data_IF_560032939922
#
_entry.id   IF_560032939922
#
_cell.length_a   1.000
_cell.length_b   1.000
_cell.length_c   1.000
_cell.angle_alpha   90.00
_cell.angle_beta   90.00
_cell.angle_gamma   90.00
#
_symmetry.space_group_name_H-M   'P 1'
#
loop_
_entity.id
_entity.type
_entity.pdbx_description
1 polymer ?
#
# COMPACT_ATOMS: atom_id res chain seq x y z
N UNK A 1 -8.17 16.06 11.60
CA UNK A 1 -9.22 15.81 10.49
C UNK A 1 -8.32 15.83 9.02
N UNK A 2 -7.39 16.28 8.96
CA UNK A 2 -6.34 16.66 7.85
C UNK A 2 -5.69 15.55 7.37
N UNK A 3 -5.79 14.64 7.60
CA UNK A 3 -4.72 13.71 7.36
C UNK A 3 -5.78 12.65 6.86
N UNK A 4 -7.17 12.85 6.58
CA UNK A 4 -8.07 11.52 6.25
C UNK A 4 -7.94 12.33 4.57
N UNK A 5 -7.55 11.07 3.71
CA UNK A 5 -7.71 11.35 2.57
C UNK A 5 -8.79 10.22 2.13
N UNK A 6 -9.86 10.55 1.17
CA UNK A 6 -10.69 9.50 0.23
C UNK A 6 -10.76 9.92 -1.45
N UNK A 7 -10.94 8.96 -1.72
CA UNK A 7 -11.81 8.87 -3.30
C UNK A 7 -13.17 8.79 -3.07
N UNK A 8 -13.57 9.47 -4.51
CA UNK A 8 -15.05 8.98 -4.68
C UNK A 8 -15.12 7.59 -5.44
N UNK A 9 -14.10 6.96 -5.79
CA UNK A 9 -14.20 6.01 -6.52
C UNK A 9 -13.39 5.05 -6.01
N UNK A 10 -13.58 3.78 -6.27
CA UNK A 10 -13.22 2.62 -5.45
C UNK A 10 -12.08 1.32 -6.60
N UNK A 11 -11.30 1.00 -6.29
CA UNK A 11 -10.76 -0.10 -7.32
C UNK A 11 -11.24 -1.24 -7.41
N UNK A 12 -12.48 -1.76 -7.22
CA UNK A 12 -13.24 -2.97 -7.08
C UNK A 12 -12.55 -3.96 -7.03
N UNK A 13 -11.33 -4.34 -6.55
CA UNK A 13 -10.94 -5.73 -6.18
C UNK A 13 -9.60 -6.11 -7.57
N UNK A 14 -9.38 -5.05 -8.17
CA UNK A 14 -8.49 -4.97 -9.10
C UNK A 14 -7.28 -4.40 -8.76
N UNK A 15 -6.10 -4.75 -8.73
CA UNK A 15 -4.61 -3.88 -8.42
C UNK A 15 -4.46 -3.43 -9.65
N UNK A 16 -4.89 -3.28 -11.09
CA UNK A 16 -4.30 -2.70 -11.80
C UNK A 16 -5.15 -1.01 -11.77
N UNK A 17 -6.51 -1.07 -11.96
CA UNK A 17 -7.21 -0.12 -10.92
C UNK A 17 -6.41 1.04 -10.13
N UNK A 18 -6.57 0.65 -9.01
CA UNK A 18 -5.61 0.82 -7.69
C UNK A 18 -4.19 1.38 -8.08
N UNK A 19 -3.70 0.74 -8.85
CA UNK A 19 -2.01 1.20 -8.95
C UNK A 19 -2.37 2.19 -10.11
N UNK A 20 -2.73 1.87 -11.62
CA UNK A 20 -2.35 3.15 -12.56
C UNK A 20 -3.81 3.96 -12.84
N UNK A 21 -4.75 3.67 -12.36
CA UNK A 21 -5.57 4.90 -12.49
C UNK A 21 -6.21 5.46 -11.52
N UNK A 22 -7.27 4.74 -10.83
CA UNK A 22 -8.09 5.51 -9.54
C UNK A 22 -6.84 5.67 -8.36
N UNK A 23 -6.34 4.45 -8.03
CA UNK A 23 -4.64 5.44 -6.77
C UNK A 23 -3.78 6.46 -7.52
N UNK A 24 -4.05 6.37 -8.89
CA UNK A 24 -2.65 7.38 -9.39
C UNK A 24 -3.29 8.98 -9.60
N UNK A 25 -4.84 9.17 -9.53
CA UNK A 25 -5.36 10.18 -8.91
C UNK A 25 -5.57 10.72 -7.59
N UNK A 26 -5.10 9.80 -6.87
CA UNK A 26 -5.02 9.96 -5.39
C UNK A 26 -3.98 9.81 -4.65
N UNK A 27 -3.06 9.62 -5.38
CA UNK A 27 -1.49 9.22 -4.20
C UNK A 27 -0.24 10.58 -4.49
N UNK A 28 -0.67 11.58 -5.18
CA UNK A 28 -0.18 13.01 -4.73
C UNK A 28 -1.15 13.61 -4.11
N UNK A 29 -2.40 13.74 -3.84
CA UNK A 29 -2.61 14.14 -2.16
C UNK A 29 -1.83 13.38 -1.25
N UNK A 30 -1.71 12.16 -1.06
CA UNK A 30 -2.04 11.26 0.06
C UNK A 30 -0.09 11.27 0.01
N UNK A 31 0.76 11.99 -0.79
CA UNK A 31 2.07 12.08 -0.51
C UNK A 31 2.48 13.57 -0.21
N UNK A 32 1.91 14.77 -0.54
CA UNK A 32 1.41 16.13 0.01
C UNK A 32 1.37 15.69 1.30
N UNK A 33 0.30 14.92 2.18
CA UNK A 33 -0.29 14.79 3.90
C UNK A 33 0.86 14.23 4.15
N UNK A 34 2.17 13.08 3.54
CA UNK A 34 3.49 12.86 4.01
C UNK A 34 4.17 13.14 4.15
N UNK A 35 4.41 14.52 3.19
CA UNK A 35 5.63 15.32 3.19
C UNK A 35 5.77 16.38 4.38
N UNK A 36 3.89 16.61 4.34
CA UNK A 36 3.78 17.56 5.50
C UNK A 36 4.11 17.06 6.92
N UNK A 37 3.44 16.05 7.35
CA UNK A 37 3.85 15.28 8.69
C UNK A 37 5.31 14.64 8.43
N UNK A 38 6.30 14.48 7.43
CA UNK A 38 7.77 14.20 7.73
C UNK A 38 8.39 15.46 7.54
N UNK A 39 8.04 16.98 7.30
CA UNK A 39 9.03 18.19 7.63
C UNK A 39 8.50 18.29 9.41
N UNK A 40 7.04 17.91 9.46
CA UNK A 40 7.11 18.23 11.14
C UNK A 40 8.21 17.55 11.98
N UNK A 41 8.83 16.48 11.52
CA UNK A 41 9.71 15.40 12.38
C UNK A 41 11.27 16.36 12.46
N UNK A 42 11.78 16.35 13.89
CA UNK A 42 13.22 16.61 13.84
C UNK A 42 13.57 15.50 13.35
N UNK A 43 13.63 14.43 13.23
CA UNK A 43 14.57 13.56 12.11
C UNK A 43 13.37 12.08 11.90
N UNK A 44 13.07 11.94 10.81
CA UNK A 44 12.46 10.74 10.29
C UNK A 44 13.21 9.41 10.55
N UNK A 45 12.75 8.21 11.12
CA UNK A 45 13.46 7.47 10.55
C UNK A 45 13.12 5.94 9.40
N UNK A 46 11.83 6.35 9.60
CA UNK A 46 11.21 5.58 8.12
C UNK A 46 9.75 5.62 8.74
N UNK A 47 9.07 4.60 7.62
CA UNK A 47 7.73 4.97 7.42
C UNK A 47 6.78 3.21 7.59
N UNK A 48 5.89 2.85 8.43
CA UNK A 48 5.05 2.24 8.31
C UNK A 48 3.56 1.91 7.70
N UNK A 49 3.54 0.73 6.79
CA UNK A 49 2.64 1.11 6.05
C UNK A 49 1.63 -0.43 6.14
N UNK A 50 0.26 -0.25 6.47
CA UNK A 50 -0.47 -1.30 6.95
C UNK A 50 -1.62 -1.67 5.69
N UNK A 51 -1.78 -2.61 4.89
CA UNK A 51 -2.86 -2.94 3.85
C UNK A 51 -2.58 -4.35 3.76
N UNK A 52 -3.32 -4.57 2.75
CA UNK A 52 -4.13 -6.09 2.33
C UNK A 52 -3.71 -5.96 0.80
N UNK A 53 -3.01 -7.50 0.28
CA UNK A 53 -2.78 -8.34 -0.62
C UNK A 53 -3.42 -8.48 -1.61
N UNK A 54 -4.62 -8.81 -0.83
CA UNK A 54 -5.93 -9.72 -1.89
C UNK A 54 -6.47 -8.47 -2.23
N UNK A 55 -6.90 -7.18 -1.54
CA UNK A 55 -8.34 -6.22 -2.17
C UNK A 55 -7.21 -5.30 -3.52
N UNK A 56 -8.28 -4.55 -4.11
CA UNK A 56 -7.42 -4.06 -4.99
C UNK A 56 -7.06 -2.27 -4.75
N UNK A 57 -7.76 -1.96 -3.76
CA UNK A 57 -7.24 -0.85 -3.51
C UNK A 57 -6.02 -0.69 -2.43
N UNK A 58 -5.67 -1.75 -1.53
CA UNK A 58 -4.49 -2.07 -0.40
C UNK A 58 -3.47 -2.43 -1.44
N UNK A 59 -3.65 -3.50 -2.48
CA UNK A 59 -2.57 -4.21 -3.28
C UNK A 59 -2.12 -3.16 -4.27
N UNK A 60 -3.18 -2.75 -4.90
CA UNK A 60 -2.41 -1.42 -5.90
C UNK A 60 -2.07 0.00 -5.42
N UNK A 61 -2.98 0.24 -4.88
CA UNK A 61 -2.69 1.83 -4.25
C UNK A 61 -1.85 1.96 -3.14
N UNK A 62 -1.52 0.68 -2.68
CA UNK A 62 -0.52 0.75 -1.28
C UNK A 62 1.01 0.26 -1.94
N UNK A 63 1.18 -0.56 -2.79
CA UNK A 63 2.35 -0.57 -3.99
C UNK A 63 2.91 0.63 -4.69
N UNK A 64 1.68 1.26 -5.08
CA UNK A 64 2.21 2.57 -6.04
C UNK A 64 2.63 3.68 -4.76
N UNK A 65 2.02 3.99 -3.82
CA UNK A 65 2.66 4.55 -2.20
C UNK A 65 3.84 4.41 -2.35
N UNK A 66 4.45 2.92 -1.74
CA UNK A 66 5.68 2.50 -1.61
C UNK A 66 6.40 3.45 -2.34
N UNK A 67 5.99 2.62 -3.70
CA UNK A 67 7.04 3.04 -4.65
C UNK A 67 7.59 4.78 -4.78
N UNK A 68 6.42 5.58 -4.36
CA UNK A 68 6.38 6.67 -4.39
C UNK A 68 7.17 7.26 -3.12
N UNK A 69 6.89 7.02 -2.08
CA UNK A 69 7.69 7.38 -0.64
C UNK A 69 9.27 6.65 -0.95
N UNK A 70 9.60 5.70 -1.72
CA UNK A 70 10.59 4.88 -1.76
C UNK A 70 11.64 6.11 -2.57
N UNK A 71 10.95 6.64 -3.27
CA UNK A 71 11.63 7.42 -4.32
C UNK A 71 12.06 9.00 -4.13
N UNK A 72 11.00 9.62 -3.08
CA UNK A 72 11.27 10.68 -2.51
C UNK A 72 12.19 10.55 -1.15
N UNK A 73 12.09 9.21 0.03
CA UNK A 73 13.04 9.02 0.92
C UNK A 73 14.24 7.52 0.82
N UNK A 74 14.95 7.63 -0.01
CA UNK A 74 15.71 6.20 -0.43
C UNK A 74 16.15 5.92 0.76
N UNK A 75 17.00 6.68 1.78
CA UNK A 75 17.63 6.22 3.11
C UNK A 75 16.78 5.92 4.02
N UNK A 76 15.53 5.87 4.17
CA UNK A 76 14.41 5.95 5.39
C UNK A 76 13.62 4.27 5.37
N UNK A 77 13.88 3.41 6.04
CA UNK A 77 13.24 2.64 6.29
C UNK A 77 11.97 2.56 6.25
N UNK A 78 11.71 1.21 4.83
CA UNK A 78 10.08 1.61 4.81
C UNK A 78 9.60 -0.18 5.25
N UNK A 79 9.06 -0.50 5.84
CA UNK A 79 8.17 -1.86 6.94
C UNK A 79 6.38 -1.38 6.20
N UNK A 80 6.36 -2.94 5.96
CA UNK A 80 4.70 -2.79 5.96
C UNK A 80 4.50 -4.24 6.38
N UNK A 81 3.16 -3.90 6.75
CA UNK A 81 1.90 -4.85 7.24
C UNK A 81 1.05 -5.36 6.29
N UNK A 82 1.22 -6.69 5.84
CA UNK A 82 0.74 -6.69 4.70
C UNK A 82 -0.37 -8.35 5.25
N UNK A 83 -1.57 -7.91 4.60
CA UNK A 83 -2.88 -8.90 5.02
C UNK A 83 -2.35 -9.66 3.51
N UNK A 84 -1.76 -11.07 3.68
CA UNK A 84 -1.78 -12.55 3.15
C UNK A 84 -3.30 -13.24 2.92
N UNK A 85 -3.78 -13.54 1.42
CA UNK A 85 -4.79 -13.39 1.41
C UNK A 85 -4.97 -15.73 1.31
N UNK A 86 -6.20 -15.84 2.13
CA UNK A 86 -6.32 -17.32 2.42
C UNK A 86 -7.34 -17.76 2.10
N UNK A 87 -6.93 -19.32 1.01
CA UNK A 87 -8.09 -19.96 0.54
C UNK A 87 -9.32 -20.28 1.04
N UNK A 88 -9.49 -19.79 2.76
CA UNK A 88 -10.63 -20.88 3.75
C UNK A 88 -11.49 -19.19 3.73
N UNK A 89 -11.10 -18.18 3.61
CA UNK A 89 -11.34 -16.85 4.48
C UNK A 89 -11.65 -15.82 3.13
N UNK A 90 -10.84 -16.07 1.91
CA UNK A 90 -10.87 -15.29 0.52
C UNK A 90 -12.38 -15.47 0.03
N UNK A 91 -13.35 -13.80 -0.28
CA UNK A 91 -14.63 -14.16 -1.46
C UNK A 91 -13.97 -13.46 -2.44
N UNK A 92 -13.01 -13.20 -2.70
CA UNK A 92 -12.22 -12.43 -3.98
C UNK A 92 -11.68 -13.48 -4.32
N UNK A 93 -12.28 -14.06 -5.96
CA UNK A 93 -11.55 -15.47 -6.85
C UNK A 93 -10.24 -14.42 -7.23
N UNK A 94 -10.34 -13.21 -7.42
CA UNK A 94 -8.60 -12.16 -8.29
C UNK A 94 -7.89 -12.44 -6.85
N UNK A 95 -7.73 -12.57 -5.88
CA UNK A 95 -6.82 -12.38 -4.98
C UNK A 95 -5.23 -12.95 -5.46
N UNK A 96 -5.25 -13.83 -5.88
CA UNK A 96 -3.84 -14.23 -6.18
C UNK A 96 -3.17 -13.99 -7.50
N UNK A 97 -3.84 -13.14 -8.26
CA UNK A 97 -3.55 -11.69 -9.27
C UNK A 97 -2.64 -10.80 -8.54
N UNK A 98 -3.81 -9.80 -7.74
CA UNK A 98 -3.63 -9.20 -6.91
C UNK A 98 -2.17 -9.29 -5.72
N UNK A 99 -2.22 -10.17 -5.05
CA UNK A 99 -0.90 -10.46 -4.53
C UNK A 99 0.36 -10.85 -5.22
N UNK A 100 -0.11 -11.72 -6.58
CA UNK A 100 1.82 -11.67 -7.25
C UNK A 100 1.79 -10.42 -7.49
N UNK A 101 1.26 -9.92 -8.35
CA UNK A 101 1.54 -8.40 -8.75
C UNK A 101 2.12 -7.41 -7.45
N UNK A 102 1.58 -7.26 -6.56
CA UNK A 102 1.68 -6.60 -5.12
C UNK A 102 3.01 -6.70 -4.52
N UNK A 103 3.56 -8.26 -4.44
CA UNK A 103 4.28 -8.89 -3.71
C UNK A 103 5.96 -8.36 -5.05
N UNK A 104 5.69 -8.33 -6.32
CA UNK A 104 6.33 -7.97 -7.02
C UNK A 104 7.27 -6.65 -7.15
N UNK A 105 5.85 -5.84 -6.42
CA UNK A 105 6.25 -4.30 -6.40
C UNK A 105 6.81 -4.11 -4.59
N UNK A 106 6.72 -5.09 -4.18
CA UNK A 106 7.20 -4.97 -2.18
C UNK A 106 8.42 -5.56 -2.28
N UNK A 107 8.88 -6.63 -2.81
CA UNK A 107 10.34 -7.25 -3.53
C UNK A 107 11.19 -6.04 -3.32
N UNK A 108 10.70 -5.21 -4.16
CA UNK A 108 11.66 -4.11 -4.55
C UNK A 108 12.15 -2.77 -3.88
N UNK A 109 10.48 -2.45 -2.97
CA UNK A 109 10.95 -1.21 -2.33
C UNK A 109 10.52 -1.20 -1.54
N UNK A 110 10.28 -2.20 -0.14
CA UNK A 110 9.72 -2.69 1.26
C UNK A 110 11.64 -3.23 1.95
N UNK A 111 11.86 -2.90 2.73
CA UNK A 111 13.27 -3.46 3.88
C UNK A 111 12.81 -4.40 4.55
N UNK A 112 11.17 -4.75 5.38
CA UNK A 112 11.10 -5.55 5.87
C UNK A 112 9.00 -5.63 5.31
N UNK A 113 8.66 -6.81 5.31
CA UNK A 113 7.54 -6.86 5.43
C UNK A 113 6.60 -8.09 6.09
N UNK A 114 5.84 -7.79 6.99
CA UNK A 114 5.12 -8.88 7.98
C UNK A 114 3.83 -9.71 7.55
N UNK A 115 3.97 -10.48 7.04
CA UNK A 115 2.87 -11.54 5.79
C UNK A 115 1.84 -11.82 7.52
N UNK A 116 1.01 -11.35 7.09
CA UNK A 116 -0.20 -11.70 8.16
C UNK A 116 -1.57 -12.71 7.68
N UNK A 117 -1.58 -13.61 8.31
CA UNK A 117 -2.91 -14.51 7.54
C UNK A 117 -4.00 -14.23 8.59
N UNK A 118 -4.87 -13.98 7.75
CA UNK A 118 -6.15 -13.97 8.62
C UNK A 118 -7.00 -15.55 9.06
N UNK A 119 -5.95 -16.04 8.21
CA UNK A 119 -6.89 -17.75 8.62
C UNK A 119 -6.20 -18.06 10.39
N UNK A 120 -4.81 -17.81 10.46
CA UNK A 120 -4.11 -17.79 11.65
C UNK A 120 -4.49 -17.18 13.29
N UNK A 121 -5.24 -16.09 13.04
CA UNK A 121 -5.70 -15.29 13.75
C UNK A 121 -6.80 -15.61 14.38
#
# INVERSE_FOLDING_TARGET
PDNFVFGQSGAGNNWAKGHYTEGAELVDSVVDVVRKESEGCDCLQGFQLTHSLGGGTGSGMGTLLISKIREEYPDRIMNTFSVVPSPKVSDTVVEPYNATLSVHQLVENTDESYCIDNEAL
#
